data_IF_394659575498
#
_entry.id   IF_394659575498
#
_cell.length_a   1.000
_cell.length_b   1.000
_cell.length_c   1.000
_cell.angle_alpha   90.00
_cell.angle_beta   90.00
_cell.angle_gamma   90.00
#
_symmetry.space_group_name_H-M   'P 1'
#
loop_
_entity.id
_entity.type
_entity.pdbx_description
1 polymer ?
#
# COMPACT_ATOMS: atom_id res chain seq x y z
N UNK A 1 29.59 22.56 1.16
CA UNK A 1 28.65 22.42 -0.11
C UNK A 1 29.80 21.29 -0.69
N UNK A 2 28.88 20.24 -0.37
CA UNK A 2 29.37 19.29 -1.22
C UNK A 2 29.31 18.85 -2.34
N UNK A 3 30.45 19.11 -3.13
CA UNK A 3 30.63 18.52 -4.53
C UNK A 3 30.06 17.60 -5.33
N UNK A 4 28.81 17.25 -5.58
CA UNK A 4 28.28 16.21 -5.93
C UNK A 4 29.10 15.22 -6.80
N UNK A 5 29.60 14.45 -6.19
CA UNK A 5 31.03 13.41 -6.35
C UNK A 5 30.64 12.80 -8.10
N UNK A 6 29.12 12.69 -8.39
CA UNK A 6 28.61 12.01 -9.74
C UNK A 6 27.51 12.79 -10.23
N UNK A 7 27.66 13.31 -11.53
CA UNK A 7 26.41 13.44 -12.05
C UNK A 7 25.16 12.66 -12.10
N UNK A 8 24.16 13.81 -11.91
CA UNK A 8 22.48 13.33 -12.10
C UNK A 8 22.38 12.75 -13.16
N UNK A 9 22.09 11.33 -13.72
CA UNK A 9 22.13 10.58 -14.77
C UNK A 9 20.67 11.62 -15.57
N UNK A 10 20.72 11.29 -16.78
CA UNK A 10 19.88 12.26 -17.85
C UNK A 10 18.55 11.79 -17.51
N UNK A 11 18.04 12.76 -18.17
CA UNK A 11 16.80 12.86 -17.41
C UNK A 11 15.82 12.62 -15.95
N UNK A 12 16.75 12.72 -15.06
CA UNK A 12 16.33 12.67 -13.49
C UNK A 12 16.81 13.90 -13.21
N UNK A 13 16.08 14.38 -12.02
CA UNK A 13 16.32 15.82 -11.13
C UNK A 13 16.09 15.51 -9.61
N UNK A 14 16.82 16.29 -8.92
CA UNK A 14 16.33 15.80 -7.50
C UNK A 14 15.14 16.62 -7.02
N UNK A 15 14.56 15.95 -6.50
CA UNK A 15 13.26 16.20 -5.71
C UNK A 15 13.53 17.71 -4.93
N UNK A 16 12.54 18.80 -5.57
CA UNK A 16 13.01 19.81 -4.44
C UNK A 16 12.58 19.74 -3.23
N UNK A 17 13.62 20.64 -2.14
CA UNK A 17 13.56 20.25 -0.93
C UNK A 17 12.42 20.61 -0.21
N UNK A 18 11.32 21.09 -0.51
CA UNK A 18 10.31 21.88 0.08
C UNK A 18 9.11 20.12 -0.19
N UNK A 19 9.90 19.76 -1.25
CA UNK A 19 8.47 18.55 -1.73
C UNK A 19 9.25 17.20 -0.94
N UNK A 20 10.24 17.48 0.09
CA UNK A 20 10.69 16.55 0.79
C UNK A 20 10.23 16.23 2.05
N UNK A 21 9.65 14.79 2.41
CA UNK A 21 8.90 14.39 3.83
C UNK A 21 10.23 13.91 4.43
N UNK A 22 10.52 14.68 5.03
CA UNK A 22 11.46 14.43 6.25
C UNK A 22 11.19 14.58 8.09
N UNK A 23 9.61 14.05 7.76
CA UNK A 23 9.10 13.36 9.38
C UNK A 23 9.42 12.21 9.73
N UNK A 24 9.84 12.18 10.78
CA UNK A 24 10.12 10.74 11.30
C UNK A 24 9.37 9.43 11.14
N UNK A 25 10.20 8.22 10.87
CA UNK A 25 9.24 7.08 10.29
C UNK A 25 8.65 7.10 11.10
N UNK A 26 8.47 7.38 12.56
CA UNK A 26 6.74 7.01 13.41
C UNK A 26 5.85 7.61 13.00
N UNK A 27 5.57 8.73 12.49
CA UNK A 27 4.70 9.73 11.85
C UNK A 27 4.46 8.79 11.14
N UNK A 28 4.98 8.84 9.63
CA UNK A 28 4.52 8.25 8.67
C UNK A 28 3.89 6.91 8.95
N UNK A 29 4.21 6.06 9.94
CA UNK A 29 4.05 4.79 10.20
C UNK A 29 2.74 4.97 11.02
N UNK A 30 1.94 5.92 11.71
CA UNK A 30 0.90 6.37 11.96
C UNK A 30 0.20 6.73 10.75
N UNK A 31 0.41 7.17 10.06
CA UNK A 31 -0.68 8.02 8.65
C UNK A 31 -0.73 6.57 8.01
N UNK A 32 -0.03 5.72 7.95
CA UNK A 32 -0.29 4.21 7.41
C UNK A 32 -1.36 3.46 7.99
N UNK A 33 -0.90 3.25 9.46
CA UNK A 33 -1.99 2.49 10.07
C UNK A 33 -3.60 3.33 10.70
N UNK A 34 -3.54 4.54 10.50
CA UNK A 34 -4.95 5.20 10.02
C UNK A 34 -5.54 5.45 9.05
N UNK A 35 -5.72 4.91 8.31
CA UNK A 35 -6.28 5.20 7.02
C UNK A 35 -7.59 5.94 6.90
N UNK A 36 -7.41 7.34 5.65
CA UNK A 36 -8.10 7.90 5.81
C UNK A 36 -9.28 7.25 5.02
N UNK A 37 -10.94 7.92 4.37
CA UNK A 37 -12.10 7.55 4.16
C UNK A 37 -11.56 7.54 2.22
N UNK A 38 -11.93 6.29 1.72
CA UNK A 38 -11.56 6.82 0.28
C UNK A 38 -11.94 7.94 -0.59
N UNK A 39 -12.05 8.94 -0.79
CA UNK A 39 -12.48 9.91 -1.46
C UNK A 39 -12.44 10.48 -3.00
N UNK A 40 -11.31 9.62 -3.94
CA UNK A 40 -11.11 9.96 -5.00
C UNK A 40 -10.21 8.82 -4.95
N UNK A 41 -9.93 8.62 -6.59
CA UNK A 41 -8.86 7.72 -7.26
C UNK A 41 -7.51 7.74 -6.68
N UNK A 42 -6.96 8.53 -6.62
CA UNK A 42 -5.57 8.71 -5.86
C UNK A 42 -5.15 7.74 -4.57
N UNK A 43 -5.12 6.15 -4.85
CA UNK A 43 -4.63 5.91 -3.50
C UNK A 43 -4.02 4.70 -4.30
N UNK A 44 -2.67 4.47 -3.86
CA UNK A 44 -1.63 3.32 -4.13
C UNK A 44 -1.96 2.33 -3.02
N UNK A 45 -2.29 1.21 -3.45
CA UNK A 45 -2.78 -0.31 -3.17
C UNK A 45 -1.48 -1.06 -3.09
N UNK A 46 -1.62 -1.24 -1.68
CA UNK A 46 -0.14 -2.73 -1.41
C UNK A 46 -0.92 -4.08 -0.35
N UNK A 47 -0.34 -4.78 -0.38
CA UNK A 47 -1.35 -5.98 0.54
C UNK A 47 -0.14 -6.71 1.13
N UNK A 48 -0.40 -6.69 2.15
CA UNK A 48 0.16 -7.45 2.96
C UNK A 48 -0.45 -8.20 4.21
N UNK A 49 -0.68 -9.81 3.97
CA UNK A 49 -1.68 -10.72 4.36
C UNK A 49 -1.58 -10.68 5.96
N UNK A 50 -0.56 -10.01 6.73
CA UNK A 50 -0.35 -10.10 8.53
C UNK A 50 -0.12 -8.41 8.30
N UNK A 51 -0.45 -7.89 7.61
CA UNK A 51 -1.03 -6.13 8.54
C UNK A 51 0.77 -5.59 8.19
N UNK A 52 0.75 -4.19 7.98
CA UNK A 52 1.94 -3.53 7.71
C UNK A 52 3.05 -3.51 8.92
N UNK A 53 2.69 -3.71 10.07
CA UNK A 53 3.64 -4.55 11.17
C UNK A 53 3.91 -4.96 11.25
N UNK A 54 3.82 -6.30 10.89
CA UNK A 54 4.76 -7.73 10.40
C UNK A 54 5.51 -7.78 8.80
N UNK A 55 5.31 -6.77 8.42
CA UNK A 55 6.13 -6.92 7.13
C UNK A 55 7.26 -6.83 7.75
N UNK A 56 8.08 -7.50 6.45
CA UNK A 56 10.10 -7.73 6.71
C UNK A 56 10.66 -5.95 7.01
N UNK A 57 11.89 -5.57 7.69
CA UNK A 57 11.82 -3.85 7.35
C UNK A 57 12.36 -3.48 6.11
N UNK A 58 12.97 -4.09 5.46
CA UNK A 58 13.03 -3.40 4.10
C UNK A 58 11.90 -3.31 3.39
N UNK A 59 10.55 -4.14 3.24
CA UNK A 59 9.46 -4.45 2.66
C UNK A 59 8.18 -2.55 3.16
N UNK A 60 8.80 -2.93 4.70
CA UNK A 60 7.86 -1.38 5.23
C UNK A 60 9.05 0.23 4.89
N UNK A 61 10.42 -0.28 4.76
CA UNK A 61 10.80 1.06 4.37
C UNK A 61 10.66 1.43 2.81
N UNK A 62 9.82 0.69 1.96
CA UNK A 62 9.52 0.56 0.57
C UNK A 62 8.56 1.45 0.88
N UNK A 63 7.48 0.96 1.42
CA UNK A 63 5.87 2.12 1.73
C UNK A 63 6.27 3.17 2.34
N UNK A 64 7.24 3.06 2.73
CA UNK A 64 7.48 4.75 3.47
C UNK A 64 8.53 5.25 2.38
N UNK A 65 9.04 4.97 1.35
CA UNK A 65 9.90 5.51 0.35
C UNK A 65 8.52 6.01 -0.51
N UNK A 66 7.78 5.38 -0.74
CA UNK A 66 6.32 5.44 -1.58
C UNK A 66 5.58 6.40 -0.95
N UNK A 67 5.17 6.53 0.33
CA UNK A 67 4.44 7.57 1.34
C UNK A 67 5.43 8.94 1.39
N UNK A 68 6.36 8.92 1.69
CA UNK A 68 7.27 10.17 1.41
C UNK A 68 7.26 11.04 -0.03
N UNK A 69 7.45 10.12 -0.85
CA UNK A 69 7.33 10.96 -2.36
C UNK A 69 5.24 10.79 -2.78
N UNK A 70 4.72 10.46 -2.89
CA UNK A 70 3.26 10.96 -3.08
C UNK A 70 2.33 11.41 -2.35
N UNK A 71 2.31 11.12 -0.98
CA UNK A 71 1.65 11.53 0.30
C UNK A 71 1.13 13.52 -0.41
N UNK A 72 2.29 14.23 0.07
CA UNK A 72 2.55 15.80 -0.36
C UNK A 72 1.85 16.29 -1.72
N UNK A 73 1.85 14.84 -2.93
CA UNK A 73 1.10 15.17 -4.02
C UNK A 73 -0.59 14.80 -4.12
N UNK A 74 -1.24 14.61 -2.85
CA UNK A 74 -2.40 14.07 -2.99
C UNK A 74 -3.10 12.32 -2.67
N UNK A 75 -1.46 11.92 -2.84
CA UNK A 75 -2.09 10.39 -2.73
C UNK A 75 -2.01 9.34 -1.55
N UNK A 76 -2.99 8.48 -1.50
CA UNK A 76 -2.74 7.92 -0.68
C UNK A 76 -2.28 6.39 -0.28
N UNK A 77 -1.46 6.21 0.76
CA UNK A 77 -0.66 4.94 0.47
C UNK A 77 -1.63 3.80 1.81
N UNK A 78 -2.23 2.87 1.18
CA UNK A 78 -3.24 1.95 1.91
C UNK A 78 -2.56 0.63 2.00
N UNK A 79 -1.82 0.22 3.04
CA UNK A 79 -1.47 -1.41 3.09
C UNK A 79 -2.41 -2.34 3.72
N UNK A 80 -3.52 -2.97 2.79
CA UNK A 80 -4.28 -3.67 3.17
C UNK A 80 -3.93 -5.10 2.95
N UNK A 81 -4.76 -5.69 4.52
CA UNK A 81 -4.22 -6.98 4.90
C UNK A 81 -5.78 -7.89 5.54
N UNK A 82 -5.61 -8.89 5.81
CA UNK A 82 -6.40 -9.87 5.98
C UNK A 82 -7.11 -10.08 7.59
N UNK A 83 -5.98 -9.04 8.94
CA UNK A 83 -6.46 -9.25 10.12
C UNK A 83 -8.15 -8.90 10.24
N UNK A 84 -8.95 -9.40 11.05
CA UNK A 84 -10.14 -9.03 11.19
C UNK A 84 -10.74 -7.97 11.76
N UNK A 85 -9.67 -7.71 13.00
CA UNK A 85 -9.81 -5.91 13.89
C UNK A 85 -8.98 -4.67 13.42
N UNK A 86 -8.24 -5.30 11.81
CA UNK A 86 -7.52 -3.96 11.31
C UNK A 86 -8.57 -3.29 10.61
N UNK A 87 -7.75 -1.84 10.75
CA UNK A 87 -8.96 -0.76 9.99
C UNK A 87 -8.66 -0.81 8.71
N UNK A 88 -7.75 -1.69 8.35
CA UNK A 88 -7.00 -1.92 6.66
C UNK A 88 -7.39 -3.61 6.28
N UNK A 89 -8.18 -4.23 7.14
CA UNK A 89 -9.05 -5.40 6.14
C UNK A 89 -9.28 -5.00 4.89
N UNK A 90 -9.33 -5.97 4.10
CA UNK A 90 -10.10 -5.97 2.95
C UNK A 90 -11.62 -5.86 3.11
N UNK A 91 -12.25 -6.63 4.19
CA UNK A 91 -13.33 -6.52 4.45
C UNK A 91 -13.96 -4.94 3.75
N UNK A 92 -13.43 -3.96 4.99
CA UNK A 92 -13.58 -2.57 5.05
C UNK A 92 -13.92 -1.92 3.83
N UNK A 93 -13.09 -2.50 2.65
CA UNK A 93 -13.17 -1.71 1.41
C UNK A 93 -14.01 -2.61 0.32
N UNK A 94 -13.70 -3.75 -0.12
CA UNK A 94 -14.75 -4.77 -0.70
C UNK A 94 -15.80 -5.79 0.09
N UNK A 95 -16.67 -6.33 -0.67
CA UNK A 95 -17.57 -7.53 -0.02
C UNK A 95 -16.66 -8.71 -0.41
N UNK A 96 -16.12 -9.18 0.82
CA UNK A 96 -14.91 -10.72 0.81
C UNK A 96 -16.05 -11.83 0.56
N UNK A 97 -17.62 -11.55 0.68
CA UNK A 97 -18.39 -13.01 0.54
C UNK A 97 -19.32 -12.73 -1.11
N UNK A 98 -18.71 -11.96 -1.41
CA UNK A 98 -19.67 -11.96 -2.96
C UNK A 98 -18.92 -12.30 -3.91
N UNK A 99 -19.32 -13.81 -4.54
CA UNK A 99 -18.78 -15.02 -5.21
C UNK A 99 -19.04 -14.66 -6.24
N UNK A 100 -19.36 -12.84 -7.42
CA UNK A 100 -18.88 -12.68 -8.32
C UNK A 100 -17.03 -11.43 -8.56
N UNK A 101 -17.47 -11.25 -7.77
CA UNK A 101 -15.89 -10.73 -7.00
C UNK A 101 -14.50 -11.73 -6.61
N UNK A 102 -15.19 -12.63 -5.43
CA UNK A 102 -14.32 -13.29 -4.69
C UNK A 102 -14.40 -14.89 -5.70
N UNK A 103 -13.36 -15.65 -6.11
CA UNK A 103 -13.86 -17.40 -6.14
C UNK A 103 -13.76 -18.10 -4.49
N UNK A 104 -14.71 -19.00 -4.80
CA UNK A 104 -14.97 -19.45 -3.07
C UNK A 104 -14.25 -19.91 -2.51
N UNK A 105 -12.82 -20.13 -3.41
CA UNK A 105 -11.84 -20.92 -2.00
C UNK A 105 -11.23 -19.42 -1.50
N UNK A 106 -11.42 -17.92 -1.76
CA UNK A 106 -11.22 -17.25 -1.15
C UNK A 106 -12.36 -16.82 -0.06
N UNK A 107 -13.04 -17.05 -0.24
CA UNK A 107 -14.50 -16.77 0.91
C UNK A 107 -14.47 -17.50 2.10
N UNK A 108 -14.11 -19.12 1.64
CA UNK A 108 -14.32 -19.88 2.58
C UNK A 108 -12.47 -20.26 3.47
N UNK A 109 -11.67 -18.96 2.70
CA UNK A 109 -10.52 -18.90 3.37
C UNK A 109 -9.51 -20.65 3.30
N UNK A 110 -9.65 -21.12 1.85
CA UNK A 110 -8.91 -22.21 1.62
C UNK A 110 -7.85 -22.13 0.11
N UNK A 111 -7.59 -20.92 0.04
CA UNK A 111 -6.49 -20.61 -0.86
C UNK A 111 -5.53 -21.58 -0.48
N UNK A 112 -4.62 -22.45 -1.02
CA UNK A 112 -3.84 -23.69 -0.57
C UNK A 112 -2.25 -23.34 -1.61
N UNK A 113 -1.71 -23.70 -1.06
CA UNK A 113 -0.17 -23.83 -1.97
C UNK A 113 0.76 -23.14 -1.61
N UNK A 114 2.19 -23.17 -2.05
CA UNK A 114 3.65 -22.51 -1.32
C UNK A 114 3.19 -20.79 -1.43
N UNK A 115 2.33 -20.18 -2.60
CA UNK A 115 2.11 -19.31 -2.94
C UNK A 115 1.00 -18.37 -2.77
N UNK A 116 0.40 -19.04 -1.68
CA UNK A 116 -1.30 -19.03 -1.22
C UNK A 116 -1.79 -17.21 -1.46
N UNK A 117 -0.55 -16.98 -0.16
CA UNK A 117 -0.81 -15.04 0.29
C UNK A 117 -0.46 -14.08 -1.45
N UNK A 118 0.31 -14.87 -1.96
CA UNK A 118 0.66 -14.19 -3.34
C UNK A 118 -0.61 -14.15 -4.29
N UNK A 119 -1.09 -15.40 -4.44
CA UNK A 119 -2.88 -15.86 -5.11
C UNK A 119 -3.96 -14.24 -4.68
N UNK A 120 -3.72 -14.66 -3.08
CA UNK A 120 -4.58 -13.94 -2.05
C UNK A 120 -4.74 -12.57 -2.70
N UNK A 121 -3.23 -11.68 -2.24
CA UNK A 121 -2.87 -10.63 -3.12
C UNK A 121 -3.01 -10.21 -4.65
N UNK A 122 -3.03 -10.77 -5.33
CA UNK A 122 -3.60 -10.77 -6.92
C UNK A 122 -5.61 -10.74 -6.66
N UNK A 123 -5.74 -11.36 -5.94
CA UNK A 123 -7.44 -11.34 -6.01
C UNK A 123 -7.94 -10.47 -5.06
N UNK A 124 -7.39 -9.38 -4.52
CA UNK A 124 -7.57 -8.25 -3.37
C UNK A 124 -6.95 -7.12 -4.34
N UNK A 125 -6.06 -7.16 -5.34
CA UNK A 125 -5.60 -6.26 -5.35
C UNK A 125 -6.63 -5.70 -6.94
N UNK A 126 -6.95 -6.70 -7.72
CA UNK A 126 -7.55 -6.03 -9.12
C UNK A 126 -9.05 -5.57 -8.33
N UNK A 127 -9.84 -6.07 -8.22
CA UNK A 127 -11.05 -5.54 -7.36
C UNK A 127 -10.85 -3.89 -6.76
N UNK A 128 -9.98 -3.70 -6.01
CA UNK A 128 -10.12 -2.44 -5.85
C UNK A 128 -9.62 -1.60 -7.05
N UNK A 129 -8.79 -1.37 -7.99
CA UNK A 129 -8.87 -0.92 -9.22
C UNK A 129 -10.00 -0.44 -9.83
N UNK A 130 -10.99 -1.74 -9.96
CA UNK A 130 -12.13 -1.38 -10.57
C UNK A 130 -12.89 -0.54 -9.62
N UNK A 131 -12.89 -0.92 -8.41
CA UNK A 131 -14.25 0.29 -7.35
C UNK A 131 -13.49 1.59 -7.17
N UNK A 132 -12.36 1.85 -7.33
CA UNK A 132 -11.57 2.94 -6.31
C UNK A 132 -10.48 3.57 -7.45
N UNK A 133 -10.23 2.58 -8.42
CA UNK A 133 -9.02 3.46 -9.27
C UNK A 133 -7.97 3.23 -8.47
N UNK A 134 -6.63 4.05 -8.93
CA UNK A 134 -5.24 4.05 -8.54
C UNK A 134 -4.43 3.51 -9.09
N UNK A 135 -3.39 2.70 -7.61
CA UNK A 135 -2.27 2.16 -8.31
C UNK A 135 -2.00 0.88 -7.42
#
# INVERSE_FOLDING_TARGET
MDSQIYPIPAGLYAIPTHLLDLRPDSEVDHDLLHPKPVLNEKNIWFFWHTGYTHMHPYTRRNIRAWHRRFSKQGWTIRVLDRLPSSPLNVANFLDISDPGTFPRAFVDGTIGGDYAPQHTSDLVRWPLLLKYGGV
#
